data_IF_565790252914
#
_entry.id   IF_565790252914
#
_cell.length_a   1.000
_cell.length_b   1.000
_cell.length_c   1.000
_cell.angle_alpha   90.00
_cell.angle_beta   90.00
_cell.angle_gamma   90.00
#
_symmetry.space_group_name_H-M   'P 1'
#
loop_
_entity.id
_entity.type
_entity.pdbx_description
1 polymer ?
#
# COMPACT_ATOMS: atom_id res chain seq x y z
N UNK A 1 28.99 -40.13 31.99
CA UNK A 1 30.70 -39.61 32.01
C UNK A 1 30.09 -38.82 30.80
N UNK A 2 30.18 -39.68 29.29
CA UNK A 2 30.19 -39.70 28.26
C UNK A 2 28.99 -38.57 27.71
N UNK A 3 28.04 -38.87 28.34
CA UNK A 3 26.45 -38.32 27.66
C UNK A 3 26.43 -36.79 28.28
N UNK A 4 26.99 -36.74 29.53
CA UNK A 4 26.82 -35.77 30.16
C UNK A 4 28.15 -34.44 29.42
N UNK A 5 29.42 -35.01 28.69
CA UNK A 5 30.40 -34.34 27.93
C UNK A 5 29.30 -34.23 26.54
N UNK A 6 28.78 -34.70 26.21
CA UNK A 6 27.98 -34.67 24.82
C UNK A 6 27.03 -33.50 24.85
N UNK A 7 26.57 -33.89 25.79
CA UNK A 7 25.35 -32.77 25.76
C UNK A 7 25.98 -31.11 26.29
N UNK A 8 27.39 -31.58 26.88
CA UNK A 8 27.98 -30.07 27.22
C UNK A 8 28.86 -29.07 25.80
N UNK A 9 29.13 -30.41 25.01
CA UNK A 9 29.83 -30.05 24.01
C UNK A 9 28.51 -29.46 22.57
N UNK A 10 27.43 -30.34 22.62
CA UNK A 10 26.73 -30.38 21.58
C UNK A 10 25.38 -29.39 22.30
N UNK A 11 25.50 -28.97 23.45
CA UNK A 11 24.54 -28.23 24.26
C UNK A 11 24.52 -26.45 23.38
N UNK A 12 25.72 -26.35 23.15
CA UNK A 12 25.58 -25.00 22.38
C UNK A 12 25.72 -24.44 21.08
N UNK A 13 25.41 -25.35 19.99
CA UNK A 13 25.20 -25.57 18.69
C UNK A 13 23.68 -25.04 18.02
N UNK A 14 22.79 -24.54 19.48
CA UNK A 14 21.60 -24.63 18.89
C UNK A 14 21.42 -22.60 19.13
N UNK A 15 22.17 -22.40 17.83
CA UNK A 15 21.88 -22.00 16.68
C UNK A 15 20.98 -20.47 17.36
N UNK A 16 21.07 -19.27 17.06
CA UNK A 16 21.05 -18.48 16.96
C UNK A 16 19.87 -17.61 15.67
N UNK A 17 19.67 -18.68 15.10
CA UNK A 17 19.45 -18.34 13.24
C UNK A 17 18.00 -17.97 12.94
N UNK A 18 17.07 -18.77 14.37
CA UNK A 18 15.90 -18.08 14.41
C UNK A 18 15.49 -16.38 14.58
N UNK A 19 16.28 -15.88 15.15
CA UNK A 19 15.50 -14.78 15.69
C UNK A 19 15.58 -13.64 14.45
N UNK A 20 16.98 -13.77 13.35
CA UNK A 20 16.82 -12.82 12.41
C UNK A 20 16.15 -12.92 11.24
N UNK A 21 15.50 -13.85 10.85
CA UNK A 21 14.49 -14.57 9.77
C UNK A 21 12.96 -14.04 10.60
N UNK A 22 12.66 -13.72 11.82
CA UNK A 22 11.70 -13.53 12.54
C UNK A 22 11.47 -11.67 12.33
N UNK A 23 12.85 -11.13 12.14
CA UNK A 23 12.65 -9.45 12.08
C UNK A 23 12.45 -9.23 10.66
N UNK A 24 12.69 -10.00 9.67
CA UNK A 24 12.55 -9.26 8.38
C UNK A 24 11.12 -9.88 8.12
N UNK A 25 10.56 -10.82 8.40
CA UNK A 25 8.70 -10.80 8.52
C UNK A 25 8.09 -10.35 9.46
N UNK A 26 8.40 -9.34 10.76
CA UNK A 26 8.01 -8.52 11.32
C UNK A 26 7.83 -7.06 11.17
N UNK A 27 9.10 -7.20 9.78
CA UNK A 27 9.22 -5.83 9.33
C UNK A 27 8.05 -5.31 8.34
N UNK A 28 8.09 -6.53 7.67
CA UNK A 28 6.93 -6.45 6.64
C UNK A 28 5.58 -6.16 7.21
N UNK A 29 5.34 -6.57 8.58
CA UNK A 29 4.28 -7.15 8.67
C UNK A 29 3.73 -5.28 9.88
N UNK A 30 4.88 -4.48 10.48
CA UNK A 30 4.57 -3.19 10.74
C UNK A 30 4.34 -2.35 9.40
N UNK A 31 5.20 -2.40 8.15
CA UNK A 31 4.50 -1.91 6.58
C UNK A 31 3.37 -1.73 6.45
N UNK A 32 2.87 -3.04 6.71
CA UNK A 32 1.01 -3.63 6.25
C UNK A 32 0.82 -2.72 7.47
N UNK A 33 0.94 -2.93 8.55
CA UNK A 33 -0.17 -1.84 9.35
C UNK A 33 -0.29 -0.70 9.25
N UNK A 34 1.23 0.53 9.08
CA UNK A 34 1.43 1.61 8.62
C UNK A 34 0.96 1.93 7.54
N UNK A 35 0.36 1.15 6.36
CA UNK A 35 -0.52 1.28 5.06
C UNK A 35 -1.56 1.42 5.22
N UNK A 36 -2.46 0.11 6.18
CA UNK A 36 -3.39 -0.32 6.43
C UNK A 36 -4.08 1.17 7.26
N UNK A 37 -3.45 1.64 7.78
CA UNK A 37 -4.10 2.79 8.68
C UNK A 37 -4.16 3.74 7.39
N UNK A 38 -2.57 4.02 6.80
CA UNK A 38 -2.97 5.29 5.67
C UNK A 38 -4.35 4.69 4.42
N UNK A 39 -4.65 3.72 4.25
CA UNK A 39 -5.66 3.10 3.73
C UNK A 39 -7.14 3.55 4.29
N UNK A 40 -7.31 3.50 5.69
CA UNK A 40 -8.22 3.78 5.94
C UNK A 40 -8.51 5.51 6.28
N UNK A 41 -7.69 6.11 6.49
CA UNK A 41 -7.42 7.50 5.83
C UNK A 41 -7.81 8.52 4.51
N UNK A 42 -7.48 7.72 3.69
CA UNK A 42 -7.40 7.81 2.25
C UNK A 42 -8.67 7.56 1.89
N UNK A 43 -9.71 6.84 2.36
CA UNK A 43 -11.23 6.18 2.45
C UNK A 43 -11.72 7.44 3.35
N UNK A 44 -11.31 7.91 4.34
CA UNK A 44 -12.08 9.24 5.15
C UNK A 44 -12.29 10.07 4.05
N UNK A 45 -10.98 10.80 3.20
CA UNK A 45 -10.56 11.76 2.60
C UNK A 45 -11.46 11.56 1.33
N UNK A 46 -11.89 10.30 0.55
CA UNK A 46 -12.61 9.93 -0.40
C UNK A 46 -14.02 10.61 -0.08
N UNK A 47 -14.87 9.79 1.02
CA UNK A 47 -15.86 10.05 1.54
C UNK A 47 -16.10 11.73 1.52
N UNK A 48 -14.97 12.29 2.01
CA UNK A 48 -15.35 14.02 2.24
C UNK A 48 -15.80 14.60 0.79
N UNK A 49 -14.45 13.90 0.18
CA UNK A 49 -14.48 14.61 -1.78
C UNK A 49 -15.98 14.43 -2.27
N UNK A 50 -16.63 13.44 -1.75
CA UNK A 50 -17.54 12.74 -2.34
C UNK A 50 -18.95 13.72 -1.71
N UNK A 51 -18.80 13.93 -0.76
CA UNK A 51 -19.86 15.15 0.29
C UNK A 51 -19.69 16.16 -0.73
N UNK A 52 -18.07 17.10 -0.48
CA UNK A 52 -17.90 18.17 -1.43
C UNK A 52 -18.55 18.22 -2.92
N UNK A 53 -18.50 17.05 -3.58
CA UNK A 53 -18.70 17.08 -4.81
C UNK A 53 -20.52 16.79 -4.76
N UNK A 54 -21.05 16.45 -3.99
CA UNK A 54 -22.67 16.47 -3.75
C UNK A 54 -22.92 17.55 -3.98
N UNK A 55 -22.75 18.79 -2.36
CA UNK A 55 -22.77 19.98 -2.47
C UNK A 55 -22.65 20.95 -3.90
N UNK A 56 -21.48 20.55 -4.48
CA UNK A 56 -21.20 21.58 -5.73
C UNK A 56 -21.76 21.36 -6.83
N UNK A 57 -22.29 19.78 -6.83
CA UNK A 57 -23.43 19.19 -8.26
C UNK A 57 -24.67 20.20 -7.62
N UNK A 58 -25.26 20.10 -6.45
CA UNK A 58 -26.72 20.69 -6.06
C UNK A 58 -26.19 22.43 -6.35
N UNK A 59 -25.58 22.98 -6.28
CA UNK A 59 -25.24 24.54 -6.28
C UNK A 59 -25.10 24.75 -8.39
N UNK A 60 -24.26 24.20 -8.29
CA UNK A 60 -23.44 24.82 -9.95
C UNK A 60 -24.22 23.68 -11.05
N UNK A 61 -25.01 22.39 -10.60
CA UNK A 61 -25.38 21.91 -11.71
C UNK A 61 -24.64 21.06 -12.33
N UNK A 62 -23.08 21.38 -12.14
CA UNK A 62 -22.01 20.52 -13.11
C UNK A 62 -20.80 20.27 -11.71
N UNK A 63 -20.27 18.56 -12.38
CA UNK A 63 -19.38 18.39 -11.01
C UNK A 63 -18.34 18.92 -11.52
N UNK A 64 -17.43 18.75 -10.33
CA UNK A 64 -16.06 20.06 -10.33
C UNK A 64 -14.72 18.88 -11.15
N UNK A 65 -14.46 19.07 -12.61
CA UNK A 65 -13.54 18.35 -12.95
C UNK A 65 -12.20 17.75 -12.23
N UNK A 66 -11.38 19.05 -11.45
CA UNK A 66 -10.49 18.70 -10.81
C UNK A 66 -10.74 17.61 -9.50
N UNK A 67 -11.93 17.83 -9.03
CA UNK A 67 -11.85 16.78 -7.78
C UNK A 67 -12.65 15.71 -7.98
N UNK A 68 -13.22 14.99 -9.30
CA UNK A 68 -13.33 14.31 -10.08
C UNK A 68 -11.93 13.22 -10.60
N UNK A 69 -10.31 14.23 -11.11
CA UNK A 69 -10.08 13.63 -11.15
C UNK A 69 -8.89 13.04 -9.96
N UNK A 70 -9.08 13.86 -8.74
CA UNK A 70 -8.29 13.80 -7.45
C UNK A 70 -8.74 12.20 -6.90
N UNK A 71 -10.17 12.36 -6.65
CA UNK A 71 -11.02 10.94 -6.55
C UNK A 71 -10.72 10.22 -6.83
N UNK A 72 -10.59 9.75 -8.10
CA UNK A 72 -10.08 8.80 -9.25
C UNK A 72 -8.65 8.28 -8.86
N UNK A 73 -7.66 9.15 -8.63
CA UNK A 73 -6.41 8.90 -8.20
C UNK A 73 -6.58 8.25 -6.93
N UNK A 74 -7.26 8.87 -5.73
CA UNK A 74 -7.23 8.87 -4.65
C UNK A 74 -7.87 6.81 -4.54
N UNK A 75 -8.79 6.69 -5.05
CA UNK A 75 -9.21 5.29 -5.87
C UNK A 75 -8.56 4.68 -5.92
N UNK A 76 -7.80 4.66 -6.98
CA UNK A 76 -6.26 4.12 -7.56
C UNK A 76 -5.47 3.92 -6.15
N UNK A 77 -5.33 4.38 -5.67
CA UNK A 77 -3.89 4.84 -4.69
C UNK A 77 -4.15 3.70 -3.45
N UNK A 78 -5.95 3.69 -3.21
CA UNK A 78 -6.19 2.66 -2.24
C UNK A 78 -5.71 1.03 -2.40
N UNK A 79 -6.57 1.08 -4.04
CA UNK A 79 -5.82 -0.10 -4.84
C UNK A 79 -4.83 -0.63 -4.65
N UNK A 80 -3.68 -0.04 -4.76
CA UNK A 80 -2.69 -0.08 -4.80
C UNK A 80 -2.30 -0.39 -3.39
N UNK A 81 -2.58 0.24 -2.26
CA UNK A 81 -2.28 -0.31 -1.34
C UNK A 81 -2.79 -1.80 -0.97
N UNK A 82 -3.90 -1.78 -1.16
CA UNK A 82 -5.06 -3.15 -0.89
C UNK A 82 -4.16 -3.96 -1.43
N UNK A 83 -3.39 -4.14 -2.93
CA UNK A 83 -2.91 -5.29 -3.47
C UNK A 83 -1.49 -5.42 -2.54
N UNK A 84 -0.76 -4.64 -2.26
CA UNK A 84 0.27 -4.85 -1.48
C UNK A 84 0.31 -5.48 0.17
N UNK A 85 -1.19 -5.06 0.88
CA UNK A 85 -1.22 -5.99 1.99
C UNK A 85 -1.42 -7.04 1.52
N UNK A 86 -2.32 -7.56 0.64
CA UNK A 86 -2.89 -8.67 0.05
C UNK A 86 -1.62 -9.49 -0.39
N UNK A 87 -0.30 -9.17 -0.44
CA UNK A 87 0.41 -9.90 -0.95
C UNK A 87 0.69 -10.23 -2.73
N UNK A 88 -0.42 -9.52 -2.97
CA UNK A 88 -0.36 -9.75 -4.39
C UNK A 88 0.72 -9.13 -5.35
N UNK A 89 1.24 -7.98 -4.58
CA UNK A 89 2.21 -6.54 -5.33
C UNK A 89 3.42 -6.45 -4.37
N UNK A 90 4.73 -6.95 -4.49
CA UNK A 90 5.58 -6.75 -3.47
C UNK A 90 6.00 -4.63 -4.39
N UNK A 91 5.35 -4.33 -4.96
CA UNK A 91 5.30 -3.03 -5.50
C UNK A 91 5.31 -2.01 -4.38
N UNK A 92 5.60 -1.41 -3.66
CA UNK A 92 5.38 -0.11 -2.37
C UNK A 92 4.49 0.94 -3.22
N UNK A 93 3.49 0.93 -2.94
CA UNK A 93 2.88 2.67 -2.76
C UNK A 93 3.29 3.76 -3.06
N UNK A 94 3.15 4.74 -3.16
CA UNK A 94 3.36 6.30 -2.59
C UNK A 94 3.73 6.20 -1.29
N UNK A 95 5.24 6.84 -0.85
CA UNK A 95 5.77 8.03 -1.24
C UNK A 95 7.02 7.15 -2.11
N UNK A 96 7.25 5.31 -2.29
CA UNK A 96 7.79 5.01 -2.74
C UNK A 96 8.08 4.92 -4.07
N UNK A 97 6.92 4.69 -4.85
CA UNK A 97 6.32 5.24 -6.02
C UNK A 97 5.69 6.07 -6.44
N UNK A 98 5.70 6.47 -7.99
CA UNK A 98 4.89 7.58 -8.67
C UNK A 98 3.48 7.70 -7.92
N UNK A 99 3.24 8.86 -7.77
CA UNK A 99 1.47 9.13 -7.49
C UNK A 99 0.60 8.42 -8.67
N UNK A 100 -0.86 7.65 -8.74
CA UNK A 100 -1.52 6.92 -9.27
C UNK A 100 -1.99 8.09 -10.19
N UNK A 101 -1.48 8.30 -11.40
CA UNK A 101 -1.83 9.67 -12.02
C UNK A 101 -3.27 8.80 -12.71
N UNK A 102 -3.97 10.25 -12.60
CA UNK A 102 -5.81 9.56 -13.24
C UNK A 102 -5.75 9.25 -14.99
N UNK A 103 -5.31 7.77 -14.85
CA UNK A 103 -5.02 7.42 -16.40
C UNK A 103 -5.86 7.66 -17.15
N UNK A 104 -5.98 9.23 -17.62
CA UNK A 104 -6.51 9.84 -19.14
C UNK A 104 -4.63 10.08 -19.19
N UNK A 105 -4.49 8.48 -19.64
CA UNK A 105 -3.07 8.68 -20.56
C UNK A 105 -3.63 9.33 -21.94
N UNK A 106 -3.51 10.36 -22.14
CA UNK A 106 -3.34 10.69 -23.53
C UNK A 106 -2.81 10.22 -24.75
N UNK A 107 -3.12 8.34 -24.92
CA UNK A 107 -2.48 8.31 -26.38
C UNK A 107 -2.98 9.18 -27.25
N UNK A 108 -1.91 9.85 -27.65
CA UNK A 108 -2.22 10.66 -29.17
C UNK A 108 -2.32 9.67 -30.21
N UNK A 109 -3.59 9.92 -31.15
CA UNK A 109 -3.87 9.20 -32.24
C UNK A 109 -2.26 8.90 -32.38
N UNK A 110 -2.09 7.22 -32.85
CA UNK A 110 -0.94 7.22 -33.28
C UNK A 110 -1.38 7.09 -35.19
N UNK A 111 -0.48 8.38 -35.07
CA UNK A 111 -0.69 8.45 -36.87
C UNK A 111 -0.44 7.85 -37.47
N UNK A 112 -1.04 6.89 -38.16
CA UNK A 112 -0.81 5.88 -39.14
C UNK A 112 -1.09 6.48 -40.60
N UNK A 113 0.46 6.52 -40.72
CA UNK A 113 0.95 6.43 -42.40
C UNK A 113 -0.16 6.70 -43.71
#
# INVERSE_FOLDING_TARGET
MRQDLEDELFGQEKTTEKSWKQFGIWKRGLVMLFFAFISGFVRFFISLIAIFQFITLLFTNKPNRPLLKLGQSLNTYTYQINQFLTINTEQYPFPFTDWPDSAISRMPPSEHV
#
